data_IF_915936761347
#
_entry.id   IF_915936761347
#
_cell.length_a   1.000
_cell.length_b   1.000
_cell.length_c   1.000
_cell.angle_alpha   90.00
_cell.angle_beta   90.00
_cell.angle_gamma   90.00
#
_symmetry.space_group_name_H-M   'P 1'
#
loop_
_entity.id
_entity.type
_entity.pdbx_description
1 polymer ?
#
# COMPACT_ATOMS: atom_id res chain seq x y z
N UNK A 1 -19.98 0.64 -13.39
CA UNK A 1 -19.04 2.00 -13.36
C UNK A 1 -18.20 1.67 -14.61
N UNK A 2 -17.82 2.13 -16.07
CA UNK A 2 -16.63 1.29 -16.48
C UNK A 2 -15.58 2.50 -16.51
N UNK A 3 -14.78 2.34 -16.76
CA UNK A 3 -13.26 3.08 -17.16
C UNK A 3 -12.50 2.52 -18.16
N UNK A 4 -11.95 3.26 -19.11
CA UNK A 4 -11.25 2.44 -20.15
C UNK A 4 -9.75 3.36 -19.88
N UNK A 5 -9.26 2.43 -20.31
CA UNK A 5 -7.37 1.90 -20.43
C UNK A 5 -7.20 1.98 -21.45
N UNK A 6 -5.96 3.15 -22.23
CA UNK A 6 -5.01 2.09 -23.84
C UNK A 6 -4.08 1.96 -23.33
N UNK A 7 -3.63 0.33 -23.63
CA UNK A 7 -2.26 -0.35 -23.77
C UNK A 7 -2.04 -0.49 -25.26
N UNK A 8 -0.81 -0.68 -24.91
CA UNK A 8 -0.50 -1.49 -26.45
C UNK A 8 -0.38 -3.03 -26.69
N UNK A 9 0.26 -3.74 -27.66
CA UNK A 9 -0.78 -4.60 -27.55
C UNK A 9 0.68 -5.72 -26.43
N UNK A 10 1.69 -5.46 -26.49
CA UNK A 10 2.83 -5.65 -25.66
C UNK A 10 2.70 -5.88 -24.28
N UNK A 11 1.78 -4.57 -23.60
CA UNK A 11 1.29 -4.14 -22.36
C UNK A 11 0.06 -5.11 -21.73
N UNK A 12 -0.81 -5.19 -22.58
CA UNK A 12 -2.18 -5.79 -22.83
C UNK A 12 -1.62 -7.26 -22.76
N UNK A 13 -0.54 -7.79 -23.42
CA UNK A 13 -0.28 -9.34 -22.92
C UNK A 13 0.10 -9.42 -22.08
N UNK A 14 1.08 -8.97 -21.34
CA UNK A 14 1.53 -9.09 -20.23
C UNK A 14 0.48 -8.77 -19.01
N UNK A 15 -0.87 -8.28 -19.29
CA UNK A 15 -1.77 -8.15 -18.00
C UNK A 15 -2.98 -9.20 -18.40
N UNK A 16 -3.00 -10.07 -19.63
CA UNK A 16 -3.80 -11.21 -19.80
C UNK A 16 -2.74 -12.30 -19.23
N UNK A 17 -1.78 -12.49 -19.56
CA UNK A 17 -0.89 -13.84 -18.99
C UNK A 17 -1.12 -13.82 -17.35
N UNK A 18 -1.17 -12.25 -16.88
CA UNK A 18 -0.63 -12.57 -14.99
C UNK A 18 -2.31 -12.59 -14.80
N UNK A 19 -3.36 -12.57 -15.66
CA UNK A 19 -4.38 -12.50 -15.03
C UNK A 19 -5.08 -13.57 -15.59
N UNK A 20 -3.99 -15.04 -16.43
CA UNK A 20 -4.92 -16.29 -16.64
C UNK A 20 -4.05 -16.96 -15.53
N UNK A 21 -2.63 -16.72 -15.49
CA UNK A 21 -1.89 -17.43 -14.01
C UNK A 21 -2.74 -17.28 -12.89
N UNK A 22 -3.59 -16.49 -12.50
CA UNK A 22 -4.15 -16.56 -10.88
C UNK A 22 -5.30 -16.48 -11.17
N UNK A 23 -5.92 -16.68 -12.03
CA UNK A 23 -7.19 -17.06 -12.42
C UNK A 23 -7.98 -15.82 -12.06
N UNK A 24 -7.99 -14.75 -12.74
CA UNK A 24 -8.49 -13.47 -12.04
C UNK A 24 -8.83 -13.09 -13.60
N UNK A 25 -10.20 -11.45 -13.34
CA UNK A 25 -9.73 -10.75 -15.26
C UNK A 25 -8.62 -9.82 -14.73
N UNK A 26 -8.62 -9.23 -16.45
CA UNK A 26 -7.67 -8.28 -16.50
C UNK A 26 -8.12 -6.97 -15.88
N UNK A 27 -9.41 -6.81 -15.31
CA UNK A 27 -9.62 -5.66 -14.95
C UNK A 27 -9.66 -5.70 -13.55
N UNK A 28 -9.35 -7.02 -12.57
CA UNK A 28 -8.95 -7.39 -11.50
C UNK A 28 -7.47 -6.87 -11.12
N UNK A 29 -6.58 -7.31 -12.13
CA UNK A 29 -5.47 -6.81 -12.06
C UNK A 29 -5.54 -5.44 -11.64
N UNK A 30 -6.12 -4.53 -12.53
CA UNK A 30 -6.05 -2.95 -12.97
C UNK A 30 -6.16 -2.37 -11.49
N UNK A 31 -7.62 -2.95 -10.99
CA UNK A 31 -8.24 -2.93 -10.12
C UNK A 31 -7.05 -2.53 -8.67
N UNK A 32 -6.39 -3.72 -8.42
CA UNK A 32 -5.32 -4.17 -7.08
C UNK A 32 -4.70 -3.73 -7.28
N UNK A 33 -3.60 -3.50 -9.03
CA UNK A 33 -3.01 -2.61 -8.57
C UNK A 33 -3.16 -1.02 -8.67
N UNK A 34 -4.35 -0.53 -9.20
CA UNK A 34 -4.59 1.03 -8.38
C UNK A 34 -4.41 1.11 -7.36
N UNK A 35 -5.11 0.58 -6.64
CA UNK A 35 -5.68 0.08 -5.28
C UNK A 35 -4.26 0.37 -4.34
N UNK A 36 -3.17 -0.63 -4.90
CA UNK A 36 -2.05 -1.14 -4.37
C UNK A 36 -1.08 0.35 -4.30
N UNK A 37 -0.94 1.15 -5.68
CA UNK A 37 -0.41 2.66 -5.66
C UNK A 37 -1.15 3.46 -4.98
N UNK A 38 -2.17 3.89 -4.79
CA UNK A 38 -3.12 4.61 -3.83
C UNK A 38 -2.12 4.18 -2.44
N UNK A 39 -2.59 3.36 -1.94
CA UNK A 39 -1.87 2.78 -0.50
C UNK A 39 -0.52 3.30 -0.26
N UNK A 40 0.68 2.91 -1.18
CA UNK A 40 1.93 2.99 -1.09
C UNK A 40 2.30 4.78 -0.51
N UNK A 41 1.25 5.25 -2.05
CA UNK A 41 1.28 7.37 -1.75
C UNK A 41 0.82 7.43 -0.36
N UNK A 42 -0.19 6.97 0.34
CA UNK A 42 -0.71 7.29 1.31
C UNK A 42 0.17 7.07 2.50
N UNK A 43 0.85 5.76 2.71
CA UNK A 43 1.87 4.82 3.88
C UNK A 43 3.13 6.20 3.61
N UNK A 44 3.37 6.62 2.31
CA UNK A 44 4.43 7.49 2.06
C UNK A 44 4.50 8.91 3.18
N UNK A 45 3.34 9.25 2.85
CA UNK A 45 2.42 10.47 3.03
C UNK A 45 2.26 10.29 4.92
N UNK A 46 1.63 9.27 5.65
CA UNK A 46 1.88 8.99 6.88
C UNK A 46 3.25 8.91 7.39
N UNK A 47 3.82 8.39 6.88
CA UNK A 47 5.13 8.29 7.67
C UNK A 47 5.82 9.38 7.88
N UNK A 48 6.35 10.15 6.20
CA UNK A 48 6.67 12.19 6.36
C UNK A 48 6.32 12.70 7.38
N UNK A 49 4.70 12.90 7.44
CA UNK A 49 3.71 13.50 8.69
C UNK A 49 4.12 13.04 10.47
N UNK A 50 4.92 11.74 10.11
CA UNK A 50 5.04 11.03 11.23
C UNK A 50 6.30 11.71 11.68
N UNK A 51 7.18 11.38 11.16
CA UNK A 51 8.97 11.66 11.19
C UNK A 51 8.64 13.66 11.50
N UNK A 52 7.80 14.24 10.50
CA UNK A 52 7.61 15.79 11.06
C UNK A 52 7.53 16.07 12.52
N UNK A 53 6.32 14.95 13.03
CA UNK A 53 5.84 15.44 13.92
C UNK A 53 6.82 15.11 14.86
N UNK A 54 7.46 13.70 15.16
CA UNK A 54 8.57 13.56 16.00
C UNK A 54 9.57 14.49 15.80
N UNK A 55 10.28 14.92 15.09
CA UNK A 55 11.21 15.92 14.82
C UNK A 55 10.87 17.07 15.40
N UNK A 56 9.60 17.58 15.50
CA UNK A 56 9.06 19.45 16.13
C UNK A 56 9.15 18.72 17.92
N UNK A 57 7.91 18.00 17.70
CA UNK A 57 7.40 17.60 19.20
C UNK A 57 8.12 16.52 20.10
N UNK A 58 9.64 16.26 19.67
CA UNK A 58 10.09 14.56 20.26
C UNK A 58 9.24 13.70 19.87
N UNK A 59 10.00 12.39 20.46
CA UNK A 59 9.33 11.18 20.29
C UNK A 59 9.44 10.58 21.92
N UNK A 60 8.29 9.88 22.78
CA UNK A 60 8.67 8.88 23.86
C UNK A 60 9.23 7.80 23.32
N UNK A 61 9.98 7.73 24.06
CA UNK A 61 10.46 6.12 23.68
C UNK A 61 10.31 5.13 24.96
N UNK A 62 10.16 4.09 24.53
CA UNK A 62 9.99 3.03 25.59
C UNK A 62 10.40 2.02 25.45
N UNK A 63 10.93 1.34 26.61
CA UNK A 63 11.72 -0.27 26.75
C UNK A 63 10.38 -1.37 26.42
N UNK A 64 11.32 -2.45 26.17
CA UNK A 64 9.79 -3.46 25.75
C UNK A 64 9.08 -3.73 26.74
N UNK A 65 9.53 -3.70 28.18
CA UNK A 65 8.91 -4.07 29.75
C UNK A 65 7.86 -3.14 29.02
N UNK A 66 7.90 -1.56 28.99
CA UNK A 66 7.19 -0.34 29.00
C UNK A 66 5.84 -0.75 28.26
N UNK A 67 6.40 -0.92 27.06
CA UNK A 67 5.41 -1.12 25.72
C UNK A 67 4.53 -2.36 25.92
N UNK A 68 4.93 -3.46 26.61
CA UNK A 68 4.20 -4.62 26.88
C UNK A 68 3.21 -4.26 27.98
N UNK A 69 3.56 -3.38 29.04
CA UNK A 69 2.31 -2.80 29.74
C UNK A 69 1.27 -2.36 29.35
N UNK A 70 2.19 -1.60 28.94
CA UNK A 70 1.08 -0.14 28.11
C UNK A 70 0.08 -0.44 27.20
N UNK A 71 0.49 -1.93 26.52
CA UNK A 71 -0.50 -2.75 25.56
C UNK A 71 -1.38 -4.18 25.63
N UNK A 72 -0.45 -4.71 26.46
CA UNK A 72 -1.34 -5.77 27.21
C UNK A 72 -0.76 -6.86 27.09
N UNK A 73 0.42 -7.09 26.34
CA UNK A 73 1.35 -7.97 25.99
C UNK A 73 2.13 -8.51 26.69
N UNK A 74 2.46 -8.09 27.94
CA UNK A 74 3.27 -8.90 28.98
C UNK A 74 2.77 -8.32 30.16
#
# INVERSE_FOLDING_TARGET
MAVSVRFNDSELGLLKEYASLYNVSVSDVIRKATMDMIEDSMDVAILEAAMERISKEGSKMYTFEEAGKELGFL
#
